data_IF_293040450481
#
_entry.id   IF_293040450481
#
_cell.length_a   1.000
_cell.length_b   1.000
_cell.length_c   1.000
_cell.angle_alpha   90.00
_cell.angle_beta   90.00
_cell.angle_gamma   90.00
#
_symmetry.space_group_name_H-M   'P 1'
#
loop_
_entity.id
_entity.type
_entity.pdbx_description
1 polymer ?
#
# COMPACT_ATOMS: atom_id res chain seq x y z
N UNK A 1 -12.00 -27.55 -28.30
CA UNK A 1 -12.41 -26.17 -28.99
C UNK A 1 -11.88 -25.19 -28.19
N UNK A 2 -10.65 -24.41 -28.82
CA UNK A 2 -10.56 -23.34 -27.88
C UNK A 2 -11.70 -22.30 -27.73
N UNK A 3 -12.44 -21.65 -26.33
CA UNK A 3 -12.91 -21.06 -26.29
C UNK A 3 -12.97 -20.06 -27.13
N UNK A 4 -13.74 -18.95 -28.04
CA UNK A 4 -13.35 -17.91 -28.32
C UNK A 4 -12.94 -16.76 -27.37
N UNK A 5 -11.80 -16.07 -27.53
CA UNK A 5 -11.28 -15.09 -26.43
C UNK A 5 -12.75 -14.08 -26.59
N UNK A 6 -12.71 -13.92 -25.42
CA UNK A 6 -13.76 -12.45 -24.92
C UNK A 6 -12.83 -11.03 -25.77
N UNK A 7 -14.12 -10.35 -26.44
CA UNK A 7 -12.92 -8.88 -26.49
C UNK A 7 -12.66 -8.04 -25.57
N UNK A 8 -11.46 -8.35 -25.47
CA UNK A 8 -10.42 -7.43 -23.97
C UNK A 8 -8.84 -7.96 -23.73
N UNK A 9 -8.54 -7.56 -22.88
CA UNK A 9 -7.21 -8.12 -22.67
C UNK A 9 -7.50 -8.82 -21.26
N UNK A 10 -6.66 -10.00 -20.66
CA UNK A 10 -7.14 -10.96 -19.65
C UNK A 10 -6.16 -10.00 -18.30
N UNK A 11 -7.34 -10.42 -17.60
CA UNK A 11 -6.05 -10.04 -16.19
C UNK A 11 -6.21 -11.11 -15.33
N UNK A 12 -4.90 -11.34 -14.96
CA UNK A 12 -4.85 -12.79 -14.03
C UNK A 12 -4.71 -11.92 -12.86
N UNK A 13 -4.90 -12.10 -11.62
CA UNK A 13 -5.01 -11.93 -9.98
C UNK A 13 -4.73 -13.14 -9.38
N UNK A 14 -3.43 -13.07 -9.06
CA UNK A 14 -2.23 -13.53 -8.35
C UNK A 14 -2.11 -13.65 -6.94
N UNK A 15 -3.06 -14.54 -5.82
CA UNK A 15 -2.99 -13.92 -4.98
C UNK A 15 -4.53 -13.69 -4.50
N UNK A 16 -5.78 -13.93 -5.06
CA UNK A 16 -6.93 -13.89 -5.29
C UNK A 16 -7.62 -13.91 -3.85
N UNK A 17 -7.03 -14.91 -3.21
CA UNK A 17 -8.34 -15.24 -1.99
C UNK A 17 -7.16 -14.92 -0.77
N UNK A 18 -6.22 -13.62 -0.72
CA UNK A 18 -5.64 -12.79 0.15
C UNK A 18 -6.60 -11.51 0.45
N UNK A 19 -6.34 -11.29 1.64
CA UNK A 19 -6.93 -9.66 1.88
C UNK A 19 -7.16 -8.80 0.82
N UNK A 20 -5.87 -8.44 0.24
CA UNK A 20 -5.76 -7.72 -0.91
C UNK A 20 -6.34 -8.09 -1.99
N UNK A 21 -6.10 -9.04 -1.82
CA UNK A 21 -6.74 -10.04 -3.81
C UNK A 21 -8.22 -9.75 -3.18
N UNK A 22 -9.20 -10.11 -1.80
CA UNK A 22 -10.24 -10.02 -1.37
C UNK A 22 -10.86 -8.01 -2.15
N UNK A 23 -9.89 -6.95 -1.82
CA UNK A 23 -10.30 -6.00 -1.91
C UNK A 23 -10.33 -5.60 -3.51
N UNK A 24 -9.30 -6.25 -4.50
CA UNK A 24 -9.04 -5.78 -5.39
C UNK A 24 -9.92 -6.18 -6.50
N UNK A 25 -11.03 -7.65 -6.02
CA UNK A 25 -11.78 -8.03 -6.73
C UNK A 25 -12.85 -7.44 -6.15
N UNK A 26 -13.37 -6.81 -5.09
CA UNK A 26 -14.56 -5.83 -5.14
C UNK A 26 -14.23 -4.35 -5.48
N UNK A 27 -12.70 -3.64 -5.91
CA UNK A 27 -12.71 -2.93 -6.74
C UNK A 27 -13.16 -2.93 -8.31
N UNK A 28 -12.59 -4.27 -9.18
CA UNK A 28 -12.65 -5.00 -10.73
C UNK A 28 -14.24 -4.84 -10.62
N UNK A 29 -15.38 -5.08 -9.54
CA UNK A 29 -16.93 -4.96 -9.44
C UNK A 29 -17.26 -3.50 -9.95
N UNK A 30 -16.97 -2.29 -9.13
CA UNK A 30 -16.98 -1.06 -9.81
C UNK A 30 -16.63 0.06 -10.66
N UNK A 31 -15.25 -0.59 -10.80
CA UNK A 31 -14.65 0.10 -11.58
C UNK A 31 -14.93 -0.14 -13.37
N UNK A 32 -14.35 0.58 -14.28
CA UNK A 32 -14.27 0.34 -15.31
C UNK A 32 -13.82 -0.58 -16.05
N UNK A 33 -14.75 -1.30 -16.74
CA UNK A 33 -14.79 -2.77 -17.50
C UNK A 33 -13.59 -2.45 -18.72
N UNK A 34 -12.20 -2.89 -18.36
CA UNK A 34 -11.27 -3.05 -19.34
C UNK A 34 -11.11 -3.83 -19.79
N UNK A 35 -11.20 -5.03 -19.19
CA UNK A 35 -11.01 -6.25 -18.99
C UNK A 35 -11.57 -7.66 -19.60
N UNK A 36 -11.57 -8.20 -20.56
CA UNK A 36 -12.16 -9.41 -21.49
C UNK A 36 -12.43 -10.62 -20.25
N UNK A 37 -11.20 -11.20 -19.58
CA UNK A 37 -11.21 -12.14 -18.67
C UNK A 37 -10.86 -11.63 -17.36
N UNK A 38 -11.04 -11.84 -16.48
CA UNK A 38 -10.45 -12.15 -15.04
C UNK A 38 -10.23 -13.80 -14.98
N UNK A 39 -8.78 -14.07 -14.27
CA UNK A 39 -8.26 -15.36 -14.15
C UNK A 39 -8.20 -14.56 -12.60
N UNK A 40 -8.82 -15.65 -11.68
CA UNK A 40 -7.67 -15.86 -10.86
C UNK A 40 -7.23 -16.92 -10.24
N UNK A 41 -5.95 -16.39 -9.72
CA UNK A 41 -4.69 -17.72 -9.24
C UNK A 41 -4.44 -17.57 -7.98
N UNK A 42 -4.46 -18.35 -7.26
CA UNK A 42 -4.12 -18.54 -5.75
C UNK A 42 -3.32 -19.69 -5.64
N UNK A 43 -3.12 -19.95 -4.32
CA UNK A 43 -2.22 -21.36 -3.63
C UNK A 43 -2.82 -22.72 -3.92
N UNK A 44 -2.24 -23.77 -4.27
CA UNK A 44 -3.07 -24.95 -4.73
C UNK A 44 -4.15 -25.51 -3.43
N UNK A 45 -3.98 -25.26 -2.07
CA UNK A 45 -4.77 -25.19 -1.33
C UNK A 45 -6.37 -24.12 -1.52
N UNK A 46 -6.11 -23.22 -2.19
CA UNK A 46 -7.22 -22.29 -2.54
C UNK A 46 -7.86 -22.89 -3.77
N UNK A 47 -7.44 -23.36 -4.91
CA UNK A 47 -7.66 -23.54 -5.92
C UNK A 47 -9.61 -24.71 -5.81
N UNK A 48 -10.49 -24.35 -7.22
CA UNK A 48 -11.76 -24.87 -7.26
C UNK A 48 -12.31 -23.88 -6.07
N UNK A 49 -12.30 -23.37 -5.46
CA UNK A 49 -12.45 -21.85 -4.71
C UNK A 49 -13.95 -21.49 -5.89
N UNK A 50 -14.83 -20.85 -5.59
CA UNK A 50 -15.57 -19.85 -6.25
C UNK A 50 -15.28 -18.55 -5.56
N UNK A 51 -15.17 -18.02 -6.43
CA UNK A 51 -14.96 -15.72 -5.60
C UNK A 51 -15.91 -14.75 -7.00
N UNK A 52 -16.90 -14.48 -6.13
CA UNK A 52 -17.43 -13.31 -7.11
C UNK A 52 -16.62 -12.18 -7.39
N UNK A 53 -16.64 -12.03 -8.79
CA UNK A 53 -16.10 -10.71 -9.10
C UNK A 53 -17.03 -10.31 -10.48
N UNK A 54 -17.09 -8.92 -10.37
CA UNK A 54 -18.40 -8.24 -11.22
C UNK A 54 -19.75 -9.21 -11.29
N UNK A 55 -19.69 -9.74 -10.23
CA UNK A 55 -21.47 -10.47 -10.07
C UNK A 55 -21.48 -11.67 -10.94
N UNK A 56 -20.15 -12.65 -11.39
CA UNK A 56 -19.93 -13.73 -11.43
C UNK A 56 -19.00 -14.64 -10.35
N UNK A 57 -19.06 -15.98 -10.50
CA UNK A 57 -18.81 -16.58 -9.30
C UNK A 57 -17.96 -17.15 -10.80
N UNK A 58 -16.41 -17.12 -10.18
CA UNK A 58 -14.80 -17.17 -11.14
C UNK A 58 -14.40 -18.14 -9.93
N UNK A 59 -14.30 -19.51 -10.89
CA UNK A 59 -13.18 -20.48 -10.12
C UNK A 59 -11.76 -19.61 -9.91
N UNK A 60 -11.20 -20.84 -8.90
CA UNK A 60 -9.66 -19.99 -8.08
C UNK A 60 -9.03 -20.90 -8.98
N UNK A 61 -8.02 -21.11 -9.85
CA UNK A 61 -6.96 -21.74 -10.56
C UNK A 61 -5.76 -21.71 -9.77
N UNK A 62 -4.89 -22.84 -9.67
CA UNK A 62 -3.76 -23.51 -8.92
C UNK A 62 -2.41 -22.51 -9.38
N UNK A 63 -1.78 -21.73 -8.76
CA UNK A 63 -0.60 -21.31 -8.87
C UNK A 63 0.23 -22.32 -9.68
N UNK A 64 0.69 -22.58 -10.38
CA UNK A 64 1.45 -23.33 -11.42
C UNK A 64 1.98 -23.43 -12.54
N UNK A 65 2.64 -23.83 -13.29
CA UNK A 65 3.70 -23.47 -14.41
C UNK A 65 2.82 -22.99 -15.69
N UNK A 66 1.42 -23.99 -15.89
CA UNK A 66 0.55 -23.80 -16.97
C UNK A 66 -0.69 -22.77 -16.52
N UNK A 67 -0.72 -21.79 -15.29
CA UNK A 67 -2.27 -20.55 -14.66
C UNK A 67 -1.75 -19.60 -15.78
N UNK A 68 -0.63 -19.12 -16.37
CA UNK A 68 -0.51 -18.11 -17.33
C UNK A 68 -0.19 -18.61 -18.73
N UNK A 69 -1.08 -20.10 -19.23
CA UNK A 69 -1.23 -20.40 -20.52
C UNK A 69 -2.17 -19.47 -21.47
N UNK A 70 -1.76 -19.10 -22.43
CA UNK A 70 -2.37 -17.98 -23.37
C UNK A 70 -2.95 -16.52 -23.06
N UNK A 71 -2.08 -16.31 -22.08
CA UNK A 71 -2.10 -15.11 -21.59
C UNK A 71 -0.68 -14.51 -22.99
N UNK A 72 -0.45 -12.88 -23.74
CA UNK A 72 0.38 -12.61 -24.00
C UNK A 72 0.53 -10.88 -24.31
N UNK A 73 0.89 -10.40 -25.19
CA UNK A 73 0.76 -9.00 -24.84
C UNK A 73 -0.12 -8.35 -25.36
N UNK A 74 -0.34 -7.14 -23.75
CA UNK A 74 -2.00 -6.61 -24.15
C UNK A 74 -2.18 -7.49 -22.40
N UNK A 75 -1.91 -8.15 -21.85
CA UNK A 75 -2.43 -8.93 -21.27
C UNK A 75 -1.57 -8.62 -19.95
N UNK A 76 -2.23 -8.45 -18.89
CA UNK A 76 -1.60 -8.01 -17.47
C UNK A 76 -1.52 -9.14 -16.29
N UNK A 77 -0.87 -9.88 -15.52
CA UNK A 77 -1.05 -9.94 -13.98
C UNK A 77 -0.46 -9.55 -13.08
N UNK A 78 -1.25 -9.40 -11.86
CA UNK A 78 -0.92 -8.83 -10.59
C UNK A 78 -1.02 -9.68 -9.95
N UNK A 79 0.15 -9.36 -9.06
CA UNK A 79 0.49 -10.56 -8.15
C UNK A 79 0.40 -9.76 -6.40
N UNK A 80 -0.18 -10.05 -5.96
CA UNK A 80 -0.20 -9.74 -4.51
C UNK A 80 -0.15 -10.90 -3.62
N UNK A 81 0.79 -11.29 -3.85
CA UNK A 81 1.39 -12.41 -3.12
C UNK A 81 2.39 -12.13 -2.41
N UNK A 82 3.19 -13.14 -1.66
CA UNK A 82 4.70 -13.02 -0.72
C UNK A 82 6.12 -12.73 -1.69
N UNK A 83 6.37 -12.13 -1.41
CA UNK A 83 7.84 -11.86 -2.12
C UNK A 83 8.79 -12.82 -3.22
N UNK A 84 8.61 -14.20 -2.02
CA UNK A 84 9.25 -15.20 -2.64
C UNK A 84 8.37 -16.05 -3.99
N UNK A 85 7.44 -16.06 -3.39
CA UNK A 85 6.43 -16.21 -4.41
C UNK A 85 5.95 -15.54 -5.73
N UNK A 86 6.25 -14.06 -5.58
CA UNK A 86 6.57 -13.16 -6.75
C UNK A 86 7.74 -13.75 -7.32
N UNK A 87 8.51 -13.41 -6.66
CA UNK A 87 10.10 -13.40 -7.38
C UNK A 87 10.14 -14.97 -8.47
N UNK A 88 9.21 -15.91 -8.17
CA UNK A 88 9.08 -17.16 -8.14
C UNK A 88 8.66 -16.94 -9.78
N UNK A 89 7.52 -16.42 -9.63
CA UNK A 89 6.27 -16.61 -10.90
C UNK A 89 5.91 -15.68 -11.82
N UNK A 90 6.37 -14.56 -11.29
CA UNK A 90 6.38 -13.23 -12.08
C UNK A 90 7.20 -13.66 -13.37
N UNK A 91 8.14 -14.33 -13.42
CA UNK A 91 8.57 -14.98 -14.22
C UNK A 91 8.36 -15.12 -15.70
N UNK A 92 7.42 -16.02 -15.49
CA UNK A 92 6.44 -17.18 -15.70
C UNK A 92 5.37 -16.61 -16.97
N UNK A 93 5.15 -15.42 -16.02
CA UNK A 93 3.89 -14.73 -16.86
C UNK A 93 4.55 -13.82 -17.82
N UNK A 94 5.75 -12.99 -17.43
CA UNK A 94 6.48 -12.04 -18.71
C UNK A 94 7.39 -13.01 -19.84
N UNK A 95 7.27 -14.07 -19.72
CA UNK A 95 8.01 -15.61 -20.44
C UNK A 95 6.76 -15.48 -21.42
N UNK A 96 5.41 -15.58 -21.08
CA UNK A 96 4.60 -15.62 -22.05
C UNK A 96 3.64 -14.41 -22.42
N UNK A 97 4.81 -12.92 -22.43
CA UNK A 97 4.35 -12.06 -23.36
C UNK A 97 3.16 -11.42 -22.45
N UNK A 98 2.99 -11.39 -21.23
CA UNK A 98 1.94 -10.69 -20.18
C UNK A 98 3.29 -9.67 -19.35
N UNK A 99 2.59 -8.66 -18.91
CA UNK A 99 3.29 -7.14 -18.49
C UNK A 99 2.79 -7.82 -16.57
N UNK A 100 3.56 -7.50 -15.85
CA UNK A 100 2.99 -7.99 -14.43
C UNK A 100 3.14 -6.35 -13.92
N UNK A 101 2.42 -6.69 -12.68
CA UNK A 101 2.55 -5.86 -11.61
C UNK A 101 2.28 -6.23 -10.36
N UNK A 102 3.23 -6.00 -9.29
CA UNK A 102 3.69 -6.62 -8.34
C UNK A 102 3.73 -6.08 -6.89
N UNK A 103 3.12 -6.07 -6.42
CA UNK A 103 2.86 -5.24 -5.17
C UNK A 103 3.76 -6.04 -3.87
N UNK A 104 4.25 -6.83 -4.53
CA UNK A 104 5.60 -7.68 -3.11
C UNK A 104 6.97 -6.82 -3.02
N UNK A 105 7.43 -7.26 -2.18
CA UNK A 105 9.29 -6.43 -1.98
C UNK A 105 9.76 -7.02 -2.56
N UNK A 106 9.50 -8.19 -4.25
CA UNK A 106 10.28 -9.06 -4.54
C UNK A 106 11.05 -7.83 -5.80
N UNK A 107 10.41 -6.91 -6.20
CA UNK A 107 11.53 -6.38 -7.51
C UNK A 107 11.32 -4.93 -6.86
N UNK A 108 11.14 -4.60 -5.91
CA UNK A 108 10.99 -2.69 -5.52
C UNK A 108 12.64 -2.47 -5.41
N UNK A 109 13.39 -2.80 -5.19
CA UNK A 109 15.03 -2.44 -5.35
C UNK A 109 15.54 -2.69 -6.67
N UNK A 110 14.81 -3.76 -7.83
CA UNK A 110 15.94 -3.54 -8.79
C UNK A 110 15.60 -2.56 -9.90
N UNK A 111 16.37 -1.83 -10.03
CA UNK A 111 17.09 -0.76 -11.18
C UNK A 111 16.16 -0.37 -12.39
N UNK A 112 15.93 -2.10 -12.67
CA UNK A 112 15.51 -2.43 -14.05
C UNK A 112 13.64 -2.58 -13.83
N UNK A 113 13.08 -2.17 -12.66
CA UNK A 113 11.55 -2.71 -12.78
C UNK A 113 11.38 -1.37 -12.43
N UNK A 114 10.74 -0.65 -12.65
CA UNK A 114 9.75 0.81 -12.52
C UNK A 114 9.09 0.61 -11.12
N UNK A 115 9.18 1.28 -10.02
CA UNK A 115 8.54 1.68 -8.94
C UNK A 115 7.75 2.10 -9.36
N UNK A 116 6.18 2.00 -9.06
CA UNK A 116 5.25 2.77 -9.87
C UNK A 116 4.23 3.85 -8.38
N UNK A 117 3.47 4.85 -8.60
CA UNK A 117 2.51 5.23 -7.83
C UNK A 117 1.75 6.27 -9.39
N UNK A 118 0.74 5.74 -9.70
CA UNK A 118 -0.21 6.46 -10.35
C UNK A 118 -0.26 7.92 -10.52
N UNK A 119 -0.06 8.23 -9.25
CA UNK A 119 -0.79 9.68 -8.96
C UNK A 119 0.63 10.53 -9.03
N UNK A 120 1.46 9.78 -8.99
CA UNK A 120 2.93 10.73 -8.96
C UNK A 120 4.05 10.38 -10.11
N UNK A 121 3.93 8.96 -10.62
CA UNK A 121 5.17 8.73 -11.80
C UNK A 121 4.31 8.02 -12.79
N UNK A 122 3.35 7.89 -13.29
CA UNK A 122 2.72 7.01 -14.16
C UNK A 122 2.95 6.77 -15.30
N UNK A 123 3.85 7.83 -16.31
CA UNK A 123 5.16 7.26 -17.11
C UNK A 123 5.41 6.54 -16.86
N UNK A 124 6.63 6.21 -15.66
CA UNK A 124 7.43 5.33 -15.81
C UNK A 124 7.19 3.74 -15.67
N UNK A 125 5.53 3.50 -16.00
CA UNK A 125 5.00 2.53 -16.27
C UNK A 125 5.08 1.78 -17.53
N UNK A 126 5.37 2.56 -18.67
CA UNK A 126 6.10 2.15 -20.21
C UNK A 126 7.80 1.49 -20.25
N UNK A 127 8.36 2.33 -18.87
CA UNK A 127 10.19 2.04 -19.23
C UNK A 127 10.21 0.76 -18.24
N UNK A 128 9.72 -0.79 -18.42
CA UNK A 128 9.52 -1.95 -18.04
C UNK A 128 10.07 -2.98 -18.55
N UNK A 129 11.78 -2.93 -18.75
CA UNK A 129 12.35 -3.58 -19.50
C UNK A 129 12.29 -5.21 -19.32
N UNK A 130 11.75 -5.36 -18.19
CA UNK A 130 11.47 -6.99 -17.71
C UNK A 130 10.34 -7.45 -17.51
N UNK A 131 9.55 -6.49 -18.12
CA UNK A 131 7.98 -7.24 -18.14
C UNK A 131 7.18 -6.68 -16.86
N UNK A 132 8.03 -6.27 -16.32
CA UNK A 132 7.64 -5.97 -14.67
C UNK A 132 7.44 -4.74 -13.81
N UNK A 133 6.22 -3.99 -13.21
CA UNK A 133 6.03 -3.01 -12.51
C UNK A 133 6.28 -3.34 -11.45
N UNK A 134 6.87 -2.68 -10.30
CA UNK A 134 6.84 -2.74 -8.42
C UNK A 134 5.82 -1.99 -8.56
N UNK A 135 4.69 -2.10 -7.25
CA UNK A 135 3.86 -0.84 -6.84
C UNK A 135 4.65 -0.91 -5.32
N UNK A 136 4.98 0.47 -4.49
CA UNK A 136 5.68 0.37 -3.25
C UNK A 136 4.36 -0.07 -1.76
N UNK A 137 5.49 -0.20 -0.87
CA UNK A 137 5.26 -0.13 0.17
C UNK A 137 3.87 0.72 0.39
N UNK A 138 3.21 0.11 0.81
CA UNK A 138 1.75 1.15 1.65
C UNK A 138 1.91 2.39 2.24
N UNK A 139 3.00 1.96 3.05
CA UNK A 139 3.35 3.82 3.90
C UNK A 139 3.94 4.67 2.66
N UNK A 140 4.83 3.91 2.17
CA UNK A 140 5.46 5.41 0.75
C UNK A 140 4.18 5.26 -0.24
N UNK A 141 3.59 4.96 -0.50
CA UNK A 141 2.21 4.89 -1.56
C UNK A 141 0.91 5.62 -0.43
N UNK A 142 1.08 5.97 0.59
CA UNK A 142 -0.25 6.93 1.50
C UNK A 142 0.37 8.07 1.47
N UNK A 143 1.70 8.49 1.23
CA UNK A 143 2.64 9.99 1.54
C UNK A 143 2.78 10.52 0.14
N UNK A 144 3.19 9.52 -0.84
CA UNK A 144 3.60 9.78 -2.15
C UNK A 144 2.92 10.73 -3.00
N UNK A 145 1.20 10.71 -3.14
CA UNK A 145 0.79 11.99 -3.79
C UNK A 145 0.53 13.31 -3.22
N UNK A 146 0.51 13.14 -1.70
CA UNK A 146 0.82 14.60 -1.09
C UNK A 146 1.86 15.25 -0.96
N UNK A 147 2.92 14.09 -0.99
CA UNK A 147 4.48 14.51 -0.85
C UNK A 147 4.89 15.14 -2.36
N UNK A 148 4.58 14.53 -3.66
CA UNK A 148 4.65 15.02 -4.86
C UNK A 148 4.47 15.90 -5.29
N UNK A 149 2.93 16.48 -4.71
CA UNK A 149 2.12 18.05 -5.32
C UNK A 149 2.68 18.94 -4.15
N UNK A 150 3.37 18.34 -3.09
CA UNK A 150 4.36 19.49 -2.23
C UNK A 150 5.52 19.85 -2.65
N UNK A 151 6.48 18.42 -3.49
CA UNK A 151 7.25 18.64 -3.80
C UNK A 151 7.21 19.56 -5.38
N UNK A 152 6.81 19.27 -5.99
CA UNK A 152 6.39 20.25 -7.11
C UNK A 152 6.02 21.47 -6.71
N UNK A 153 5.57 21.85 -5.75
CA UNK A 153 5.43 23.16 -5.39
C UNK A 153 6.89 23.64 -5.00
N UNK A 154 7.25 23.25 -3.87
CA UNK A 154 7.99 24.11 -2.97
C UNK A 154 9.44 23.36 -3.21
N UNK A 155 9.73 22.42 -3.90
CA UNK A 155 11.06 21.89 -3.58
C UNK A 155 11.51 21.02 -2.57
N UNK A 156 11.59 19.83 -2.48
CA UNK A 156 10.88 18.93 -0.98
C UNK A 156 12.85 18.72 -0.54
N UNK A 157 13.31 19.43 0.65
CA UNK A 157 14.91 19.10 0.92
C UNK A 157 15.16 18.24 2.03
N UNK A 158 14.27 17.62 3.23
CA UNK A 158 13.98 17.06 4.04
C UNK A 158 12.87 16.32 4.48
N UNK A 159 12.86 15.13 4.89
CA UNK A 159 11.84 14.28 5.20
C UNK A 159 11.93 13.89 6.37
N UNK A 160 10.90 13.79 7.96
CA UNK A 160 10.75 12.91 8.58
C UNK A 160 9.85 12.65 9.09
N UNK A 161 9.35 10.98 9.06
CA UNK A 161 8.17 10.67 8.93
C UNK A 161 7.95 9.59 10.27
N UNK A 162 6.92 9.46 10.77
CA UNK A 162 6.60 8.28 11.89
C UNK A 162 5.04 8.00 11.59
N UNK A 163 5.55 6.67 11.49
CA UNK A 163 4.41 5.63 10.63
C UNK A 163 3.44 5.03 11.67
N UNK A 164 2.37 5.03 12.02
CA UNK A 164 1.52 4.12 12.90
C UNK A 164 0.55 3.17 11.83
N UNK A 165 1.22 1.79 11.84
CA UNK A 165 0.81 1.01 11.11
C UNK A 165 -0.13 0.23 11.69
N UNK A 166 -0.95 -0.69 11.11
CA UNK A 166 -2.50 -1.21 11.44
C UNK A 166 -1.71 -2.30 11.32
N UNK A 167 -2.66 -3.21 12.12
CA UNK A 167 -2.13 -4.50 12.05
C UNK A 167 -2.51 -5.91 11.03
N UNK A 168 -3.29 -4.92 9.81
CA UNK A 168 -3.53 -5.46 8.70
C UNK A 168 -2.38 -5.65 7.70
N UNK A 169 -1.51 -4.77 8.28
CA UNK A 169 0.21 -5.13 7.81
C UNK A 169 0.51 -6.19 7.44
N UNK A 170 0.36 -6.43 8.85
CA UNK A 170 0.55 -8.39 8.57
C UNK A 170 -0.12 -9.40 7.90
N UNK A 171 -1.48 -8.63 7.20
CA UNK A 171 -2.04 -9.90 6.74
C UNK A 171 -3.06 -10.40 7.61
N UNK A 172 -3.58 -11.12 7.15
CA UNK A 172 -4.76 -12.00 8.28
C UNK A 172 -4.29 -12.18 9.83
N UNK A 173 -2.98 -12.75 9.59
CA UNK A 173 -2.46 -12.95 11.10
C UNK A 173 -2.20 -12.25 12.07
N UNK A 174 -1.89 -10.60 11.31
CA UNK A 174 -2.03 -10.02 12.16
C UNK A 174 -2.94 -9.24 12.75
N UNK A 175 -4.23 -9.44 11.75
CA UNK A 175 -5.59 -9.24 12.38
C UNK A 175 -6.22 -9.49 13.09
N UNK A 176 -6.05 -11.11 13.22
CA UNK A 176 -6.45 -12.14 13.69
C UNK A 176 -5.78 -12.08 15.57
N UNK A 177 -4.98 -11.72 15.23
CA UNK A 177 -3.75 -11.40 16.68
C UNK A 177 -4.03 -10.62 17.38
N UNK A 178 -4.34 -9.25 16.85
CA UNK A 178 -4.69 -8.12 17.17
C UNK A 178 -6.58 -8.06 17.73
N UNK A 179 -7.16 -8.94 16.84
CA UNK A 179 -8.63 -9.55 17.16
C UNK A 179 -8.58 -10.34 18.79
N UNK A 180 -7.58 -11.44 18.93
CA UNK A 180 -7.62 -12.10 19.82
C UNK A 180 -7.26 -11.61 20.83
N UNK A 181 -6.04 -10.60 21.03
CA UNK A 181 -5.75 -10.01 22.38
C UNK A 181 -6.53 -8.74 22.97
N UNK A 182 -7.24 -8.07 21.64
CA UNK A 182 -8.35 -6.98 22.30
C UNK A 182 -9.57 -8.17 23.04
N UNK A 183 -10.05 -9.22 22.51
CA UNK A 183 -10.70 -10.35 23.21
C UNK A 183 -10.50 -10.49 24.73
N UNK A 184 -9.22 -11.02 24.87
CA UNK A 184 -8.26 -11.14 26.13
C UNK A 184 -8.58 -9.76 27.40
N UNK A 185 -8.50 -8.22 27.03
CA UNK A 185 -8.59 -7.81 27.72
C UNK A 185 -9.89 -6.97 27.63
N UNK A 186 -11.08 -7.15 26.70
CA UNK A 186 -12.11 -6.66 26.89
C UNK A 186 -12.81 -6.84 27.75
N UNK A 187 -13.68 -5.71 28.81
CA UNK A 187 -14.35 -5.73 29.82
C UNK A 187 -13.84 -6.46 31.15
N UNK A 188 -12.58 -5.74 31.02
CA UNK A 188 -11.50 -5.63 32.09
C UNK A 188 -11.07 -4.28 32.81
N UNK A 189 -11.10 -4.06 33.79
CA UNK A 189 -10.58 -2.57 34.35
C UNK A 189 -9.30 -2.77 34.52
N UNK A 190 -8.58 -1.87 33.03
CA UNK A 190 -7.32 -1.43 33.31
C UNK A 190 -6.76 -0.03 33.57
N UNK A 191 -5.71 0.14 33.86
CA UNK A 191 -5.07 1.29 33.81
C UNK A 191 -5.13 1.66 35.30
N UNK A 192 -5.78 1.34 36.14
CA UNK A 192 -6.09 1.39 37.38
C UNK A 192 -4.95 1.28 38.58
N UNK A 193 -3.96 0.19 38.39
CA UNK A 193 -2.82 -0.20 38.44
C UNK A 193 -1.66 -0.60 37.93
N UNK A 194 -0.25 -0.37 38.43
CA UNK A 194 0.79 -0.52 37.69
C UNK A 194 0.80 -1.89 36.74
N UNK A 195 1.40 -2.25 35.85
CA UNK A 195 1.54 -3.47 34.97
C UNK A 195 0.50 -4.10 34.98
N UNK A 196 -1.16 -3.86 35.19
CA UNK A 196 -1.92 -4.63 34.92
C UNK A 196 -2.76 -4.53 33.58
N UNK A 197 -2.20 -3.54 32.68
CA UNK A 197 -2.12 -4.18 31.03
C UNK A 197 -1.25 -5.47 30.80
N UNK A 198 0.05 -4.98 30.90
CA UNK A 198 0.97 -6.06 31.10
C UNK A 198 0.53 -7.29 31.17
N UNK A 199 0.03 -7.71 32.59
CA UNK A 199 -0.26 -9.15 32.61
C UNK A 199 -1.42 -9.39 31.82
N UNK A 200 -2.56 -8.36 31.62
CA UNK A 200 -3.63 -8.71 30.88
C UNK A 200 -3.44 -9.33 29.32
N UNK A 201 -3.04 -8.55 28.92
CA UNK A 201 -2.38 -8.87 27.24
C UNK A 201 -1.45 -10.06 26.96
N UNK A 202 -0.67 -10.32 28.57
CA UNK A 202 0.31 -11.60 28.23
C UNK A 202 1.51 -11.76 27.60
N UNK A 203 1.75 -12.44 26.93
CA UNK A 203 3.02 -12.96 25.84
C UNK A 203 2.52 -13.01 24.20
N UNK A 204 1.26 -12.95 24.26
CA UNK A 204 1.07 -13.60 22.59
C UNK A 204 1.04 -12.20 21.75
N UNK A 205 2.46 -12.27 21.11
CA UNK A 205 2.69 -10.98 19.87
C UNK A 205 1.98 -11.53 18.81
N UNK A 206 1.98 -12.52 18.49
CA UNK A 206 1.33 -13.13 16.61
C UNK A 206 2.54 -12.68 15.93
N UNK A 207 2.44 -11.86 15.07
CA UNK A 207 3.11 -11.75 14.12
C UNK A 207 4.37 -10.14 14.24
N UNK A 208 3.58 -9.94 15.63
CA UNK A 208 4.36 -8.56 15.78
C UNK A 208 5.86 -8.89 16.64
N UNK A 209 6.70 -7.60 17.10
CA UNK A 209 7.51 -7.70 17.83
C UNK A 209 7.17 -7.96 19.38
N UNK A 210 5.42 -7.26 19.76
CA UNK A 210 5.53 -7.06 21.21
C UNK A 210 3.59 -7.55 20.78
N UNK A 211 3.19 -7.55 22.22
CA UNK A 211 1.69 -7.54 21.89
C UNK A 211 1.17 -6.39 21.48
N UNK A 212 0.09 -6.27 20.92
CA UNK A 212 -0.42 -4.77 19.75
C UNK A 212 -1.19 -4.50 20.93
N UNK A 213 -2.18 -4.92 21.54
CA UNK A 213 -3.47 -4.48 22.46
C UNK A 213 -3.15 -3.41 23.33
N UNK A 214 -3.70 -2.39 23.57
CA UNK A 214 -2.76 -1.33 24.30
C UNK A 214 -1.83 -0.98 24.58
N UNK A 215 -1.09 -1.24 23.40
CA UNK A 215 0.66 -1.27 22.98
C UNK A 215 0.48 -0.59 21.98
N UNK A 216 1.55 -0.16 22.21
CA UNK A 216 2.68 0.83 20.30
C UNK A 216 3.85 0.07 20.89
N UNK A 217 3.85 -0.65 19.62
CA UNK A 217 5.13 -1.71 19.32
C UNK A 217 6.42 -0.75 18.27
N UNK A 218 7.13 -0.24 18.51
CA UNK A 218 8.66 0.80 17.56
C UNK A 218 9.09 0.01 16.34
N UNK A 219 8.65 -1.33 15.97
CA UNK A 219 9.06 -2.15 15.36
C UNK A 219 8.44 -2.50 13.87
N UNK A 220 8.62 -2.62 12.49
CA UNK A 220 7.84 -3.26 11.83
C UNK A 220 9.43 -3.65 10.58
N UNK A 221 9.18 -5.39 10.22
CA UNK A 221 9.80 -5.66 9.65
C UNK A 221 11.12 -6.32 9.88
N UNK A 222 12.35 -6.95 9.65
CA UNK A 222 13.46 -7.48 9.97
C UNK A 222 14.54 -6.47 10.46
N UNK A 223 15.41 -7.11 11.37
CA UNK A 223 16.71 -6.23 11.68
C UNK A 223 17.62 -6.27 10.68
N UNK A 224 17.85 -4.96 9.95
CA UNK A 224 18.95 -4.24 9.08
C UNK A 224 20.36 -3.67 9.92
N UNK A 225 21.41 -3.75 8.95
CA UNK A 225 22.37 -2.77 9.52
C UNK A 225 22.39 -1.68 10.12
N UNK A 226 23.33 -0.92 11.50
CA UNK A 226 23.23 0.40 12.01
C UNK A 226 21.74 0.06 13.19
N UNK A 227 21.18 -0.85 13.50
CA UNK A 227 19.87 -0.87 14.38
C UNK A 227 18.35 -0.79 13.44
N UNK A 228 18.20 -0.47 12.07
CA UNK A 228 17.74 -0.16 11.21
C UNK A 228 16.86 -1.21 11.03
N UNK A 229 15.14 -0.79 10.79
CA UNK A 229 14.47 -2.02 10.60
C UNK A 229 14.24 -2.28 8.67
N UNK A 230 13.98 -3.36 8.18
CA UNK A 230 14.20 -3.24 6.98
C UNK A 230 12.96 -2.12 6.21
N UNK A 231 11.62 -2.32 6.67
CA UNK A 231 10.63 -1.17 6.71
C UNK A 231 11.34 -0.14 6.04
N UNK A 232 11.99 0.17 7.51
CA UNK A 232 12.59 2.17 7.44
C UNK A 232 13.10 2.21 6.71
N UNK A 233 13.88 1.11 6.28
CA UNK A 233 15.15 1.14 4.75
C UNK A 233 14.36 1.24 3.57
N UNK A 234 13.42 0.33 3.54
CA UNK A 234 12.55 0.34 1.93
C UNK A 234 11.82 1.71 2.13
N UNK A 235 11.09 2.20 3.15
CA UNK A 235 10.79 3.66 2.74
C UNK A 235 11.44 4.72 2.36
N UNK A 236 12.42 4.44 3.00
CA UNK A 236 13.29 5.54 2.52
C UNK A 236 14.00 5.72 1.29
N UNK A 237 14.41 4.19 0.99
CA UNK A 237 14.42 3.97 -0.41
C UNK A 237 13.52 4.35 -1.63
N UNK A 238 12.42 3.95 -1.68
CA UNK A 238 11.07 4.10 -2.41
C UNK A 238 10.79 5.52 -2.21
N UNK A 239 10.92 6.12 -1.15
CA UNK A 239 10.22 7.68 -1.41
C UNK A 239 11.29 8.39 -2.47
N UNK A 240 12.76 8.42 -2.20
CA UNK A 240 13.77 8.58 -3.04
C UNK A 240 13.65 8.59 -4.45
N UNK A 241 13.15 7.64 -4.68
CA UNK A 241 13.07 6.90 -6.15
C UNK A 241 11.84 7.26 -6.59
N UNK A 242 10.50 7.21 -5.92
CA UNK A 242 9.48 7.94 -6.48
C UNK A 242 9.41 9.10 -7.17
N UNK A 243 9.81 9.88 -5.58
CA UNK A 243 10.06 11.34 -6.02
C UNK A 243 11.55 11.46 -7.06
N UNK A 244 11.92 11.08 -7.59
CA UNK A 244 13.38 11.46 -8.28
C UNK A 244 13.98 11.71 -7.27
N UNK A 245 14.41 11.78 -5.77
CA UNK A 245 15.47 12.34 -5.05
C UNK A 245 16.24 11.94 -4.56
N UNK A 246 16.97 11.16 -5.13
CA UNK A 246 18.29 10.13 -4.58
C UNK A 246 19.00 10.28 -3.51
N UNK A 247 18.88 11.77 -2.98
CA UNK A 247 20.15 12.43 -2.67
C UNK A 247 18.74 12.97 -1.19
N UNK A 248 18.24 12.67 -1.25
CA UNK A 248 16.72 13.77 0.11
C UNK A 248 17.18 13.02 1.34
N UNK A 249 17.07 13.17 2.36
CA UNK A 249 17.88 13.03 3.71
C UNK A 249 15.81 12.45 4.26
N UNK A 250 16.05 11.15 4.66
CA UNK A 250 14.81 10.77 4.81
C UNK A 250 15.03 10.17 6.15
N UNK A 251 14.32 10.49 7.53
CA UNK A 251 14.46 10.13 8.54
C UNK A 251 13.09 8.95 8.73
N UNK A 252 12.82 7.93 9.21
CA UNK A 252 11.72 7.21 9.34
C UNK A 252 12.01 6.32 10.72
N UNK A 253 10.74 6.78 11.39
CA UNK A 253 10.38 5.72 12.72
C UNK A 253 8.91 4.36 12.37
N UNK A 254 9.04 3.27 12.19
CA UNK A 254 7.75 2.30 11.88
C UNK A 254 7.11 1.87 13.24
N UNK A 255 6.39 2.51 13.81
CA UNK A 255 5.84 1.52 14.95
C UNK A 255 4.34 1.21 14.57
N UNK A 256 4.14 -0.09 14.67
CA UNK A 256 2.80 -0.97 14.90
C UNK A 256 1.86 -0.32 16.07
N UNK A 257 0.67 -0.17 15.81
CA UNK A 257 -0.33 0.50 16.16
C UNK A 257 -1.96 -0.42 16.61
N UNK A 258 -2.64 -0.53 17.00
CA UNK A 258 -3.38 -1.49 18.03
C UNK A 258 -4.52 -0.74 16.88
N UNK A 259 -4.47 -0.21 16.01
CA UNK A 259 -5.48 -0.17 14.56
C UNK A 259 -5.63 -1.08 13.71
N UNK A 260 -6.80 -1.84 13.48
CA UNK A 260 -7.04 -2.65 12.75
C UNK A 260 -6.89 -2.51 11.63
N UNK A 261 -7.14 -1.59 10.68
CA UNK A 261 -7.23 -1.03 9.35
C UNK A 261 -6.76 0.33 8.96
N UNK A 262 -6.10 0.54 8.32
CA UNK A 262 -5.73 2.43 7.75
C UNK A 262 -4.20 2.68 8.46
N UNK A 263 -3.50 3.24 8.00
CA UNK A 263 -2.54 3.59 8.10
C UNK A 263 -2.13 4.98 8.47
N UNK A 264 -1.63 5.10 9.39
CA UNK A 264 -1.83 7.25 9.25
C UNK A 264 -0.18 7.16 10.01
N UNK A 265 0.37 8.68 9.18
CA UNK A 265 1.54 9.30 9.19
C UNK A 265 1.95 10.41 9.69
N UNK A 266 2.55 10.63 10.82
CA UNK A 266 2.62 12.16 10.73
C UNK A 266 4.10 12.51 10.42
N UNK A 267 4.07 13.53 9.21
CA UNK A 267 4.97 14.15 8.46
C UNK A 267 5.81 15.56 8.74
N UNK A 268 7.16 15.84 8.71
CA UNK A 268 7.65 17.23 8.44
C UNK A 268 8.49 16.99 7.39
N UNK A 269 7.80 18.09 6.50
CA UNK A 269 8.63 18.20 5.33
C UNK A 269 9.33 19.69 5.11
N UNK A 270 10.40 19.48 5.09
CA UNK A 270 11.38 20.65 4.78
C UNK A 270 11.67 21.22 3.15
N UNK A 271 11.34 22.15 2.78
CA UNK A 271 10.93 22.54 1.19
C UNK A 271 12.44 23.67 0.93
N UNK A 272 12.48 24.05 0.01
CA UNK A 272 13.34 24.96 -0.52
C UNK A 272 13.07 26.65 -0.01
N UNK A 273 12.39 26.84 -0.20
CA UNK A 273 11.64 28.23 0.76
C UNK A 273 10.50 28.50 1.48
N UNK A 274 10.09 29.23 2.31
CA UNK A 274 8.89 29.42 3.21
C UNK A 274 8.08 28.83 2.75
N UNK A 275 7.29 28.05 3.83
CA UNK A 275 5.42 27.31 3.00
C UNK A 275 4.57 28.02 3.63
N UNK A 276 3.59 28.52 2.68
CA UNK A 276 2.16 28.61 3.70
C UNK A 276 1.41 27.92 3.90
N UNK A 277 0.80 27.70 5.28
CA UNK A 277 0.11 26.28 5.26
C UNK A 277 -1.13 26.06 3.95
N UNK A 278 -2.26 27.58 4.09
CA UNK A 278 -3.11 27.76 3.16
C UNK A 278 -2.70 27.34 1.72
N UNK A 279 -1.67 27.88 1.27
CA UNK A 279 -1.03 27.49 -0.32
C UNK A 279 -0.94 26.04 -0.15
N UNK A 280 -0.06 25.35 0.86
CA UNK A 280 -0.06 23.80 1.19
C UNK A 280 -1.12 23.27 0.39
N UNK A 281 -2.14 23.83 1.48
CA UNK A 281 -3.83 23.03 1.67
C UNK A 281 -4.60 22.96 0.23
N UNK A 282 -4.37 24.28 -0.27
CA UNK A 282 -5.04 24.69 -1.77
C UNK A 282 -4.01 22.74 -2.94
N UNK A 283 -2.51 23.28 -2.53
CA UNK A 283 -1.81 22.74 -3.47
C UNK A 283 -2.49 20.90 -3.27
N UNK A 284 -2.79 20.46 -2.07
CA UNK A 284 -2.94 19.04 -1.81
C UNK A 284 -4.45 18.80 -2.06
N UNK A 285 -5.52 20.18 -1.64
CA UNK A 285 -6.78 19.59 -2.24
C UNK A 285 -7.00 19.44 -3.84
N UNK A 286 -6.02 19.95 -4.87
CA UNK A 286 -5.93 19.99 -6.16
C UNK A 286 -5.09 18.98 -6.35
N UNK A 287 -4.23 17.67 -5.47
CA UNK A 287 -3.28 16.88 -5.77
C UNK A 287 -4.47 15.68 -6.31
N UNK A 288 -3.50 14.89 -6.88
CA UNK A 288 -5.02 13.45 -7.64
C UNK A 288 -4.98 12.37 -5.83
N UNK A 289 -5.87 11.55 -5.63
CA UNK A 289 -5.63 10.51 -4.80
C UNK A 289 -5.60 11.37 -2.96
N UNK A 290 -6.01 12.91 -3.09
CA UNK A 290 -5.72 13.30 -2.17
C UNK A 290 -6.92 13.89 -1.45
N UNK A 291 -7.45 13.60 -0.71
CA UNK A 291 -8.71 14.77 0.56
C UNK A 291 -8.05 15.29 1.22
N UNK A 292 -8.26 16.36 1.19
CA UNK A 292 -7.68 17.66 2.63
C UNK A 292 -9.25 17.46 3.73
N UNK A 293 -8.73 16.99 5.03
CA UNK A 293 -10.06 17.50 6.12
C UNK A 293 -8.78 17.56 7.21
N UNK A 294 -9.37 19.20 7.30
CA UNK A 294 -8.48 20.05 8.21
C UNK A 294 -8.83 21.10 8.47
N UNK A 295 -10.50 20.65 9.69
CA UNK A 295 -10.49 21.97 10.28
C UNK A 295 -10.29 21.66 12.08
N UNK A 296 -9.53 22.33 12.68
CA UNK A 296 -9.22 21.52 13.68
C UNK A 296 -10.04 22.29 14.62
N UNK A 297 -10.68 23.69 14.22
CA UNK A 297 -12.03 24.42 15.32
C UNK A 297 -13.11 23.60 15.58
N UNK A 298 -13.40 22.82 14.44
CA UNK A 298 -14.29 21.99 13.99
C UNK A 298 -14.23 20.25 14.50
N UNK A 299 -12.89 19.92 15.20
CA UNK A 299 -13.02 19.13 15.44
C UNK A 299 -12.42 17.58 14.30
N UNK A 300 -12.30 18.87 12.94
CA UNK A 300 -12.48 17.37 11.75
C UNK A 300 -10.82 17.48 10.90
N UNK A 301 -9.97 16.37 11.40
CA UNK A 301 -9.02 15.65 11.30
C UNK A 301 -9.01 14.36 10.23
N UNK A 302 -7.59 13.99 9.75
CA UNK A 302 -8.18 12.68 9.07
C UNK A 302 -7.98 11.44 10.02
N UNK A 303 -8.42 10.69 10.23
CA UNK A 303 -8.13 9.45 11.41
C UNK A 303 -8.40 7.95 10.29
N UNK A 304 -7.41 7.02 10.71
CA UNK A 304 -7.40 5.91 9.78
C UNK A 304 -8.85 5.07 10.05
N UNK A 305 -9.79 5.27 10.73
CA UNK A 305 -11.29 5.06 10.79
C UNK A 305 -12.03 5.79 9.56
N UNK A 306 -11.99 6.82 9.22
CA UNK A 306 -12.32 7.83 8.30
C UNK A 306 -12.02 7.16 6.99
N UNK A 307 -10.80 7.04 6.90
CA UNK A 307 -9.85 6.68 5.59
C UNK A 307 -9.94 5.14 5.21
N UNK A 308 -10.33 4.15 6.56
CA UNK A 308 -10.54 2.74 5.71
C UNK A 308 -12.24 2.67 4.96
N UNK A 309 -11.38 2.04 3.73
CA UNK A 309 -12.78 1.57 2.52
C UNK A 309 -13.02 2.97 1.84
N UNK A 310 -12.15 3.67 1.56
CA UNK A 310 -12.07 4.92 0.88
C UNK A 310 -10.44 4.74 -0.48
N UNK A 311 -10.92 5.54 -1.68
CA UNK A 311 -9.94 5.52 -2.28
C UNK A 311 -8.28 6.39 -1.90
N UNK A 312 -9.04 7.70 -1.72
CA UNK A 312 -7.51 8.60 -1.59
C UNK A 312 -6.74 8.47 -0.07
N UNK A 313 -5.60 8.97 -0.12
CA UNK A 313 -4.99 9.80 1.21
C UNK A 313 -5.98 10.77 1.55
N UNK A 314 -6.03 10.63 2.54
CA UNK A 314 -6.72 11.56 3.66
C UNK A 314 -5.47 12.67 4.54
N UNK A 315 -5.58 13.65 4.10
CA UNK A 315 -4.34 15.10 4.61
C UNK A 315 -5.09 16.01 5.45
N UNK A 316 -4.30 16.07 6.63
CA UNK A 316 -5.09 17.35 7.31
C UNK A 316 -3.90 17.41 8.24
N UNK A 317 -4.67 18.45 9.56
CA UNK A 317 -3.36 18.67 10.29
C UNK A 317 -2.13 19.74 9.89
N UNK A 318 -2.32 20.66 8.88
CA UNK A 318 -1.29 21.33 7.73
C UNK A 318 -0.53 22.21 8.60
N UNK A 319 0.15 22.47 9.07
CA UNK A 319 0.75 23.65 9.98
C UNK A 319 2.31 23.91 9.43
N UNK A 320 2.36 25.11 9.40
CA UNK A 320 3.79 25.76 9.22
C UNK A 320 4.55 25.89 10.80
N UNK A 321 5.72 25.60 10.59
CA UNK A 321 6.77 24.74 11.78
C UNK A 321 7.18 26.41 12.55
N UNK A 322 6.31 26.22 13.67
CA UNK A 322 7.09 27.53 14.87
C UNK A 322 8.41 28.40 14.26
N UNK A 323 9.57 27.11 14.35
CA UNK A 323 11.19 27.40 14.65
C UNK A 323 11.50 27.25 13.48
N UNK A 324 11.07 26.74 12.17
CA UNK A 324 11.72 26.81 10.46
C UNK A 324 10.58 27.07 9.49
N UNK A 325 10.37 28.15 8.94
CA UNK A 325 9.57 28.60 8.10
C UNK A 325 9.40 27.98 7.01
N UNK A 326 10.62 27.48 6.35
CA UNK A 326 10.30 26.39 4.97
C UNK A 326 9.61 24.94 5.42
N UNK A 327 9.37 24.89 6.72
CA UNK A 327 8.75 23.23 7.33
C UNK A 327 7.33 23.38 7.31
N UNK A 328 6.71 22.24 6.90
CA UNK A 328 5.55 22.29 6.72
C UNK A 328 5.48 20.63 7.89
N UNK A 329 4.30 20.88 8.80
CA UNK A 329 4.05 19.52 9.38
C UNK A 329 2.82 19.13 9.09
N UNK A 330 2.34 18.14 8.97
CA UNK A 330 0.98 17.24 8.64
C UNK A 330 0.29 15.87 8.70
N UNK A 331 0.05 15.33 9.15
CA UNK A 331 -0.67 13.88 9.30
C UNK A 331 -1.71 13.40 8.08
N UNK A 332 -1.21 12.43 7.65
CA UNK A 332 -2.14 11.88 6.53
C UNK A 332 -2.56 9.81 6.99
N UNK A 333 -3.58 9.71 6.41
CA UNK A 333 -4.33 8.33 6.52
C UNK A 333 -4.64 7.92 4.85
N UNK A 334 -4.47 6.26 5.60
CA UNK A 334 -4.77 5.70 4.21
C UNK A 334 -5.39 4.51 4.24
N UNK A 335 -6.18 4.12 3.50
CA UNK A 335 -6.55 2.15 3.70
C UNK A 335 -5.49 1.53 3.12
N UNK A 336 -4.50 1.07 4.14
CA UNK A 336 -3.74 0.26 3.72
C UNK A 336 -3.44 -1.51 3.05
N UNK A 337 -4.56 -1.56 2.47
CA UNK A 337 -5.32 -2.89 2.00
C UNK A 337 -5.81 -2.37 0.50
N UNK A 338 -6.53 -1.41 0.57
CA UNK A 338 -7.23 -0.70 -0.66
C UNK A 338 -6.33 0.41 -1.30
N UNK A 339 -6.05 1.53 -0.54
CA UNK A 339 -5.13 2.93 -1.87
C UNK A 339 -4.08 2.27 -1.79
N UNK A 340 -2.81 2.00 -0.83
CA UNK A 340 -1.54 1.28 -1.09
C UNK A 340 -1.41 0.14 -1.91
N UNK A 341 -2.13 -0.75 -2.34
CA UNK A 341 -2.08 -2.04 -2.67
C UNK A 341 -3.08 -2.42 -3.78
N UNK A 342 -4.68 -2.22 -3.41
CA UNK A 342 -5.14 -2.85 -4.34
C UNK A 342 -5.77 -2.07 -5.65
N UNK A 343 -5.74 -0.67 -5.02
CA UNK A 343 -6.06 0.26 -5.72
C UNK A 343 -4.90 0.80 -6.80
N UNK A 344 -3.34 0.93 -6.19
CA UNK A 344 -2.11 0.82 -6.79
C UNK A 344 -2.21 0.31 -8.06
N UNK A 345 -1.97 -1.13 -7.58
CA UNK A 345 -2.15 -2.53 -8.38
C UNK A 345 -3.19 -2.58 -9.61
N UNK A 346 -4.28 -1.91 -9.72
CA UNK A 346 -5.47 -1.82 -10.73
C UNK A 346 -5.11 -0.82 -11.41
N UNK A 347 -4.81 0.25 -10.86
CA UNK A 347 -4.92 1.74 -11.96
C UNK A 347 -3.64 1.63 -12.38
N UNK A 348 -2.11 0.70 -12.01
CA UNK A 348 -0.78 0.47 -12.51
C UNK A 348 -1.63 -0.41 -13.71
N UNK A 349 -2.10 -2.02 -13.78
CA UNK A 349 -2.08 -2.57 -14.56
C UNK A 349 -3.58 -1.72 -16.00
N UNK A 350 -4.40 -1.01 -15.15
CA UNK A 350 -5.21 -0.08 -16.20
C UNK A 350 -4.16 0.67 -17.08
N UNK A 351 -3.37 1.12 -16.55
CA UNK A 351 -2.11 2.22 -17.19
C UNK A 351 -1.69 1.03 -18.26
N UNK A 352 -0.98 -0.06 -17.72
CA UNK A 352 -0.60 -1.22 -18.74
C UNK A 352 -1.55 -1.05 -20.02
N UNK A 353 -2.78 -1.58 -19.67
CA UNK A 353 -4.11 -2.05 -20.71
C UNK A 353 -4.04 -0.74 -21.80
N UNK A 354 -4.14 0.33 -20.97
CA UNK A 354 -3.88 1.34 -22.35
C UNK A 354 -3.50 1.90 -23.32
N UNK A 355 -1.86 1.03 -23.32
CA UNK A 355 -1.45 1.22 -24.00
C UNK A 355 -1.65 0.50 -25.86
N UNK A 356 -2.34 -0.34 -25.17
CA UNK A 356 -3.10 -1.81 -26.23
C UNK A 356 -4.44 -1.19 -26.87
N UNK A 357 -4.74 0.07 -26.31
CA UNK A 357 -6.66 -0.03 -26.50
C UNK A 357 -6.42 0.63 -27.89
#
# INVERSE_FOLDING_TARGET
>A
MTPARSSGPVLAVVGATGAVGSVLLQLLSVRADVWGEIRLIASPRSAGRRLAVRGEETEVLALTEDAFDGMGRGDTAVFLTPADVSARWAPAATARGAAVVDQSAAFREDPRVPLVVPEVNAEDVRERPRGIVAGPDCVTAAMAAALGALHAEYGLRDLTVSSYQAASAAGRAGSEALRRQISLVAGTSLGGMTGDVRRAVGEDTGPFAGPLALNVVPWCGGLAAGGWSTQELAIRAQTRRILRLPALPVAVTCVQVPVMTGHSLSLRARFDGAVDAGRAREVLQAAPGVVVVDDPAAGEFPTPVDAAGTDPAWAGRLRASLDDPCSLEFFVCADNLLHGSALNAVQTAELIAAEFA
#
